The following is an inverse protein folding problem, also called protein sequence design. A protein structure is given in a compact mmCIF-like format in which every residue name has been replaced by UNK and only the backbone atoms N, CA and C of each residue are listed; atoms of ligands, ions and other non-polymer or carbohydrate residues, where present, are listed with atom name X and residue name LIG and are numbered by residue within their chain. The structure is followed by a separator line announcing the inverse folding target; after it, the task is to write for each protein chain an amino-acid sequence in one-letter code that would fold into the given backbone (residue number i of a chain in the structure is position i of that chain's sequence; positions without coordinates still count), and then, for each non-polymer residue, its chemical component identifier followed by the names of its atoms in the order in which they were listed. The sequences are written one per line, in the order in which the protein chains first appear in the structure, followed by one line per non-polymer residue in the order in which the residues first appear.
data_IF_754208884745
#
_entry.id   IF_754208884745
#
_cell.length_a   1.000
_cell.length_b   1.000
_cell.length_c   1.000
_cell.angle_alpha   90.00
_cell.angle_beta   90.00
_cell.angle_gamma   90.00
#
_symmetry.space_group_name_H-M   'P 1'
#
loop_
_entity.id
_entity.type
_entity.pdbx_description
1 polymer ?
#
# COMPACT_ATOMS: atom_id res chain seq x y z
N UNK A 1 4.04 -9.56 29.35
CA UNK A 1 5.41 -8.53 28.49
C UNK A 1 5.35 -8.73 27.15
N UNK A 2 5.22 -7.60 26.35
CA UNK A 2 5.28 -7.43 25.45
C UNK A 2 6.82 -6.95 24.78
N UNK A 3 7.48 -7.95 24.63
CA UNK A 3 8.92 -6.86 24.28
C UNK A 3 8.68 -5.56 23.31
N UNK A 4 9.48 -4.64 23.85
CA UNK A 4 9.69 -3.35 22.94
C UNK A 4 10.31 -3.44 22.10
N UNK A 5 10.40 -3.50 20.57
CA UNK A 5 11.14 -3.87 19.40
C UNK A 5 12.58 -2.61 19.76
N UNK A 6 13.28 -2.61 19.81
CA UNK A 6 14.29 -1.80 19.40
C UNK A 6 14.27 -1.64 18.02
N UNK A 7 13.51 -0.54 17.67
CA UNK A 7 13.89 0.40 16.01
C UNK A 7 15.03 0.83 15.65
N UNK A 8 16.02 0.63 16.46
CA UNK A 8 17.70 1.18 16.32
C UNK A 8 18.50 0.19 15.55
N UNK A 9 17.67 -1.32 15.77
CA UNK A 9 19.28 -2.66 16.20
C UNK A 9 18.27 -3.17 14.69
N UNK A 10 17.41 -2.91 13.63
CA UNK A 10 17.01 -3.67 12.62
C UNK A 10 17.03 -3.10 11.20
N UNK A 11 17.56 -3.73 10.85
CA UNK A 11 17.73 -3.27 9.01
C UNK A 11 15.68 -3.39 8.36
N UNK A 12 15.02 -2.79 9.12
CA UNK A 12 13.58 -2.86 8.91
C UNK A 12 13.05 -2.11 7.63
N UNK A 13 12.65 -2.48 6.55
CA UNK A 13 12.36 -1.64 5.39
C UNK A 13 11.32 -1.63 5.35
N UNK A 14 10.67 -0.70 5.11
CA UNK A 14 9.44 0.25 4.43
C UNK A 14 8.63 -0.01 3.14
N UNK A 15 7.64 -0.91 3.46
CA UNK A 15 7.04 -1.16 2.41
C UNK A 15 5.69 -0.34 2.17
N UNK A 16 5.65 0.88 1.20
CA UNK A 16 4.70 1.32 0.92
C UNK A 16 3.88 0.36 0.25
N UNK A 17 2.25 0.77 0.33
CA UNK A 17 1.48 -0.12 -0.74
C UNK A 17 0.13 0.70 -0.95
N UNK A 18 0.15 1.04 -2.02
CA UNK A 18 -1.09 1.26 -2.68
C UNK A 18 -2.25 0.85 -2.16
N UNK A 19 -3.58 1.64 -2.29
CA UNK A 19 -4.74 0.95 -1.76
C UNK A 19 -5.94 0.62 -3.02
N UNK A 20 -5.99 1.24 -3.86
CA UNK A 20 -6.46 1.05 -5.14
C UNK A 20 -6.39 0.62 -6.62
N UNK A 21 -6.28 -0.89 -6.62
CA UNK A 21 -5.46 -1.38 -7.39
C UNK A 21 -4.99 -2.55 -6.99
N UNK A 22 -4.06 -2.78 -5.88
CA UNK A 22 -3.93 -3.10 -4.93
C UNK A 22 -4.42 -3.82 -3.59
N UNK A 23 -5.04 -2.98 -2.69
CA UNK A 23 -5.92 -3.80 -1.85
C UNK A 23 -7.06 -4.00 -2.14
N UNK A 24 -8.19 -2.77 -2.57
CA UNK A 24 -9.03 -2.69 -2.99
C UNK A 24 -9.14 -3.06 -4.48
N UNK A 25 -9.74 -3.59 -5.37
CA UNK A 25 -10.48 -3.89 -6.34
C UNK A 25 -11.11 -2.22 -6.91
N UNK A 26 -10.24 -2.09 -8.07
CA UNK A 26 -10.92 -0.75 -8.18
C UNK A 26 -11.93 -0.78 -9.46
N UNK A 27 -13.33 0.00 -9.00
CA UNK A 27 -13.93 -0.38 -9.84
C UNK A 27 -14.97 0.96 -10.02
N UNK A 28 -15.10 1.44 -11.17
CA UNK A 28 -15.78 2.51 -11.23
C UNK A 28 -17.30 2.93 -11.07
N UNK A 29 -17.24 3.96 -10.56
CA UNK A 29 -18.48 4.89 -10.00
C UNK A 29 -19.29 4.12 -8.45
N UNK A 30 -18.14 3.32 -7.99
CA UNK A 30 -18.72 2.40 -7.05
C UNK A 30 -17.82 3.37 -5.54
N UNK A 31 -18.87 3.28 -4.40
CA UNK A 31 -18.12 4.04 -3.50
C UNK A 31 -16.81 3.14 -2.33
N UNK A 32 -15.77 3.66 -2.09
CA UNK A 32 -14.99 3.66 -1.63
C UNK A 32 -15.22 2.12 -0.53
N UNK A 33 -16.41 2.47 0.30
CA UNK A 33 -16.89 1.70 1.52
C UNK A 33 -17.31 0.14 0.86
N UNK A 34 -17.93 0.01 -0.43
CA UNK A 34 -18.22 -0.79 -0.80
C UNK A 34 -17.88 -1.81 -1.98
N UNK A 35 -16.22 -1.21 -1.93
CA UNK A 35 -15.02 -1.92 -2.94
C UNK A 35 -14.81 -3.60 -2.53
N UNK A 36 -14.71 -4.73 -3.18
CA UNK A 36 -14.21 -5.71 -3.04
C UNK A 36 -12.67 -5.70 -2.27
N UNK A 37 -12.35 -6.38 -1.52
CA UNK A 37 -10.72 -6.30 -1.15
C UNK A 37 -10.32 -7.13 -2.11
N UNK A 38 -9.13 -7.25 -2.44
CA UNK A 38 -8.35 -7.98 -3.06
C UNK A 38 -7.64 -9.71 -2.41
N UNK A 39 -8.19 -10.68 -3.19
CA UNK A 39 -8.60 -11.59 -1.94
C UNK A 39 -7.14 -12.17 -1.22
N UNK A 40 -5.97 -11.78 -1.91
CA UNK A 40 -5.11 -12.61 -1.12
C UNK A 40 -3.80 -11.09 -0.56
N UNK A 41 -4.48 -9.98 -0.47
CA UNK A 41 -3.68 -8.86 0.03
C UNK A 41 -3.64 -8.86 1.56
N UNK A 42 -4.90 -9.27 2.15
CA UNK A 42 -4.30 -9.08 3.57
C UNK A 42 -3.72 -10.16 4.06
N UNK A 43 -3.61 -11.62 3.13
CA UNK A 43 -2.39 -12.23 3.85
C UNK A 43 -1.70 -12.00 3.69
N UNK A 44 -0.90 -11.72 2.47
CA UNK A 44 0.59 -11.06 1.96
C UNK A 44 0.41 -10.07 2.81
N UNK A 45 0.07 -9.09 3.14
CA UNK A 45 0.43 -8.12 4.63
C UNK A 45 0.54 -8.73 5.46
N UNK A 46 0.30 -9.59 6.10
CA UNK A 46 -0.04 -10.61 7.23
C UNK A 46 1.85 -10.87 7.25
N UNK A 47 2.35 -11.63 6.04
CA UNK A 47 3.21 -12.14 6.12
C UNK A 47 4.31 -11.26 6.07
N UNK A 48 4.39 -10.16 4.97
CA UNK A 48 5.40 -8.86 5.28
C UNK A 48 5.39 -8.79 6.55
N UNK A 49 4.42 -8.21 7.43
CA UNK A 49 4.41 -8.20 8.85
C UNK A 49 5.30 -9.26 9.71
N UNK A 50 5.21 -10.52 9.56
CA UNK A 50 5.93 -11.43 10.00
C UNK A 50 7.26 -11.56 10.08
N UNK A 51 7.62 -11.14 8.45
CA UNK A 51 8.94 -11.02 8.05
C UNK A 51 9.87 -9.85 8.67
N UNK A 52 8.89 -8.91 9.31
CA UNK A 52 9.37 -7.73 10.08
C UNK A 52 9.41 -6.67 8.98
N UNK A 53 8.81 -6.27 8.38
CA UNK A 53 8.70 -5.35 7.09
C UNK A 53 7.91 -4.15 8.09
N UNK A 54 7.64 -2.95 7.81
CA UNK A 54 7.34 -1.80 8.34
C UNK A 54 6.14 -1.58 7.24
N UNK A 55 4.62 -1.67 7.03
CA UNK A 55 3.26 -1.47 6.22
C UNK A 55 3.33 -0.10 6.03
N UNK A 56 3.01 0.61 5.25
CA UNK A 56 2.32 2.07 4.90
C UNK A 56 2.14 2.22 4.07
N UNK A 57 0.60 2.46 4.03
CA UNK A 57 -0.33 2.98 3.20
C UNK A 57 -0.32 3.90 2.76
N UNK A 58 -0.44 4.02 1.30
CA UNK A 58 -0.10 5.51 0.42
C UNK A 58 -1.87 5.07 -0.29
N UNK A 59 -2.76 6.13 -0.75
CA UNK A 59 -3.48 6.43 -1.46
C UNK A 59 -3.64 7.97 -1.66
N UNK A 60 -4.25 7.94 -3.01
CA UNK A 60 -4.06 9.02 -3.99
C UNK A 60 -5.65 9.98 -3.15
N UNK A 61 -6.84 8.92 -2.89
CA UNK A 61 -8.04 9.28 -2.20
C UNK A 61 -7.41 11.07 -1.00
N UNK A 62 -8.69 11.65 -1.49
CA UNK A 62 -8.53 12.62 -0.72
C UNK A 62 -8.61 12.62 0.68
N UNK A 63 -7.95 13.49 2.09
CA UNK A 63 -7.93 13.75 3.13
C UNK A 63 -9.40 13.63 3.77
N UNK A 64 -10.67 14.32 3.16
CA UNK A 64 -12.33 14.06 3.45
C UNK A 64 -12.38 12.85 3.49
N UNK A 65 -12.05 11.82 2.73
CA UNK A 65 -12.24 10.57 2.69
C UNK A 65 -11.75 9.71 3.39
N UNK A 66 -10.46 10.27 3.84
CA UNK A 66 -9.54 9.45 5.64
C UNK A 66 -10.73 8.51 6.29
N UNK A 67 -11.88 9.06 6.75
CA UNK A 67 -12.68 8.01 7.50
C UNK A 67 -13.26 6.94 6.85
N UNK A 68 -13.78 6.88 5.76
CA UNK A 68 -14.61 6.30 4.89
C UNK A 68 -13.02 4.77 4.35
N UNK A 69 -12.56 5.49 4.27
CA UNK A 69 -10.94 4.71 3.85
C UNK A 69 -10.54 4.02 5.06
N UNK A 70 -9.83 4.31 6.46
CA UNK A 70 -10.01 3.56 7.94
C UNK A 70 -11.05 2.94 8.02
N UNK A 71 -12.71 3.04 8.18
CA UNK A 71 -13.66 2.18 8.00
C UNK A 71 -13.49 0.52 7.35
N UNK A 72 -13.08 0.99 5.81
CA UNK A 72 -12.90 -0.09 5.06
C UNK A 72 -11.80 -0.64 5.64
N UNK A 73 -10.52 -0.38 5.94
CA UNK A 73 -9.37 -1.27 6.28
C UNK A 73 -9.34 -1.96 7.13
N UNK A 74 -10.77 -1.47 8.35
CA UNK A 74 -11.05 -1.89 9.13
C UNK A 74 -11.38 -3.15 9.34
N UNK A 75 -13.10 -3.17 8.50
CA UNK A 75 -13.82 -4.11 8.11
C UNK A 75 -13.54 -5.19 7.36
N UNK A 76 -12.24 -4.88 6.81
CA UNK A 76 -11.42 -6.26 5.97
C UNK A 76 -9.97 -6.76 6.40
N UNK A 77 -9.93 -6.19 7.48
CA UNK A 77 -9.19 -6.64 8.37
C UNK A 77 -7.35 -6.66 8.20
N UNK A 78 -7.43 -5.31 7.47
CA UNK A 78 -6.18 -5.14 7.22
C UNK A 78 -5.51 -4.71 8.27
N UNK A 79 -4.17 -4.88 8.27
CA UNK A 79 -3.25 -4.34 9.56
C UNK A 79 -1.96 -3.64 8.91
N UNK A 80 -1.77 -2.42 9.19
CA UNK A 80 -1.05 -1.69 8.71
C UNK A 80 -0.18 -0.62 10.22
N UNK A 81 1.09 -0.09 9.91
CA UNK A 81 1.76 0.66 10.77
C UNK A 81 1.25 2.06 10.62
N UNK A 82 1.19 2.24 9.14
CA UNK A 82 0.66 3.97 8.89
C UNK A 82 -0.17 4.38 7.65
N UNK A 83 -1.09 5.26 7.74
CA UNK A 83 -1.56 5.75 6.66
C UNK A 83 -0.92 7.30 5.72
N UNK A 84 -0.92 7.31 4.28
CA UNK A 84 -0.69 8.69 3.87
C UNK A 84 -1.40 9.15 2.58
N UNK A 85 -2.27 9.97 2.84
CA UNK A 85 -2.85 10.54 2.15
C UNK A 85 -2.04 11.50 0.62
N UNK A 86 -0.78 10.97 0.74
CA UNK A 86 0.16 12.02 0.20
C UNK A 86 1.75 11.04 -0.31
N UNK A 87 2.52 11.32 -0.94
CA UNK A 87 3.49 10.47 -0.68
C UNK A 87 4.79 10.18 0.20
N UNK A 88 4.60 8.91 0.66
CA UNK A 88 5.91 8.58 1.75
C UNK A 88 7.01 8.64 1.38
N UNK A 89 8.02 8.37 2.21
CA UNK A 89 9.20 7.93 2.14
C UNK A 89 9.54 6.13 1.75
N UNK A 90 9.58 5.63 1.22
CA UNK A 90 9.42 4.01 1.50
C UNK A 90 11.18 3.45 0.69
N UNK A 91 11.76 2.09 0.73
CA UNK A 91 12.61 1.17 0.71
C UNK A 91 12.17 0.51 -0.83
N UNK A 92 10.48 0.00 -0.41
CA UNK A 92 10.10 -0.76 -1.78
C UNK A 92 8.36 -0.62 -1.79
N UNK A 93 8.17 -0.25 -3.39
CA UNK A 93 6.45 0.35 -3.37
C UNK A 93 6.24 -0.55 -3.83
N UNK A 94 4.48 -0.80 -3.47
CA UNK A 94 4.02 -1.55 -3.94
C UNK A 94 2.47 -1.00 -4.72
N UNK A 95 2.37 -0.71 -5.99
CA UNK A 95 1.49 0.41 -6.85
C UNK A 95 1.09 -0.55 -7.85
N UNK A 96 -0.11 -0.60 -8.36
CA UNK A 96 -0.60 -1.42 -9.45
C UNK A 96 -0.40 -0.78 -11.04
N UNK A 97 0.07 0.80 -10.65
CA UNK A 97 0.49 2.34 -11.61
C UNK A 97 1.76 2.53 -11.64
N UNK A 98 2.60 1.52 -11.09
CA UNK A 98 3.98 1.57 -10.90
C UNK A 98 4.74 1.41 -11.49
N UNK A 99 5.91 2.32 -11.96
CA UNK A 99 6.56 1.92 -13.50
C UNK A 99 7.94 1.69 -12.92
N UNK A 100 8.35 0.67 -13.03
CA UNK A 100 9.87 0.46 -12.36
C UNK A 100 10.90 0.99 -13.35
N UNK A 101 11.32 2.29 -12.86
CA UNK A 101 12.16 3.18 -13.48
C UNK A 101 13.45 2.46 -13.36
N UNK A 102 13.99 2.42 -14.44
CA UNK A 102 15.55 2.60 -14.32
C UNK A 102 16.58 3.22 -15.38
N UNK A 103 15.70 3.84 -16.79
CA UNK A 103 16.30 5.25 -17.12
C UNK A 103 14.83 5.78 -18.35
N UNK A 104 14.84 6.98 -18.65
CA UNK A 104 14.17 7.93 -19.22
C UNK A 104 13.93 7.00 -20.66
N UNK A 105 15.19 6.44 -21.34
CA UNK A 105 15.79 5.66 -22.56
C UNK A 105 14.30 4.90 -22.49
N UNK A 106 14.90 3.65 -21.37
CA UNK A 106 13.79 2.77 -21.65
C UNK A 106 12.49 2.83 -21.07
N UNK A 107 11.89 3.64 -20.39
CA UNK A 107 10.79 4.39 -20.24
C UNK A 107 10.74 4.83 -21.80
N UNK A 108 10.72 5.83 -22.58
CA UNK A 108 10.36 6.01 -23.65
C UNK A 108 10.08 4.58 -24.53
N UNK A 109 10.79 3.74 -24.49
CA UNK A 109 10.55 2.70 -25.16
C UNK A 109 9.55 1.72 -24.97
N UNK A 110 9.16 1.61 -23.65
CA UNK A 110 8.19 0.72 -22.97
C UNK A 110 7.40 1.56 -22.97
N UNK A 111 7.00 2.69 -23.03
CA UNK A 111 5.85 3.31 -23.52
C UNK A 111 5.00 3.68 -24.89
N UNK A 112 6.27 3.59 -25.76
CA UNK A 112 5.34 3.72 -27.41
C UNK A 112 5.01 2.02 -27.31
N UNK A 113 5.07 1.10 -26.79
CA UNK A 113 4.77 -0.17 -26.86
C UNK A 113 3.14 -0.28 -26.54
N UNK A 114 2.98 0.64 -25.82
CA UNK A 114 1.36 0.81 -25.10
C UNK A 114 0.42 1.77 -26.12
#
# INVERSE_FOLDING_TARGET
MIEKIDISKSNCKKVIVDIDGVLAIEEANRSYIRLLPVKEASEAIKTLKKLGYVIILHTSRFEFEKKVTIDWLKANGFIYDDIKFGKPRGDIYIDDRGYRFNSWENFFNDVKLY
#
